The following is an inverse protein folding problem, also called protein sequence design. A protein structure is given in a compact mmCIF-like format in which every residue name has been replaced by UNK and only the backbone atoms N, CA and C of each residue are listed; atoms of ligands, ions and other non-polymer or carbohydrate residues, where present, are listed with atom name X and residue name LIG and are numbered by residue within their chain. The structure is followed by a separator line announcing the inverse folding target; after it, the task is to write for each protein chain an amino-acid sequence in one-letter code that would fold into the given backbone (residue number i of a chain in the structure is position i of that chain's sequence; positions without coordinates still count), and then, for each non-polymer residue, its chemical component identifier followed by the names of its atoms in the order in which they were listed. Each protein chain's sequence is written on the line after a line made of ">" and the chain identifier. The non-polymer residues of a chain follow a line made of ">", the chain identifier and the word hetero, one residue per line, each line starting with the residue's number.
data_IF_243139492528
#
_entry.id   IF_243139492528
#
_cell.length_a   1.000
_cell.length_b   1.000
_cell.length_c   1.000
_cell.angle_alpha   90.00
_cell.angle_beta   90.00
_cell.angle_gamma   90.00
#
_symmetry.space_group_name_H-M   'P 1'
#
loop_
_entity.id
_entity.type
_entity.pdbx_description
1 polymer ?
#
# COMPACT_ATOMS: atom_id res chain seq x y z
N UNK A 1 -24.88 -3.61 8.35
CA UNK A 1 -23.31 -4.07 7.88
C UNK A 1 -22.82 -2.91 6.83
N UNK A 2 -22.26 -1.60 7.60
CA UNK A 2 -21.47 -0.26 7.24
C UNK A 2 -20.22 -0.65 6.57
N UNK A 3 -20.31 -0.92 4.93
CA UNK A 3 -19.76 -0.47 4.07
C UNK A 3 -19.42 0.91 4.42
N UNK A 4 -18.38 1.07 5.10
CA UNK A 4 -17.16 2.06 5.45
C UNK A 4 -16.06 1.93 4.05
N UNK A 5 -17.06 2.64 3.05
CA UNK A 5 -15.70 3.09 2.30
C UNK A 5 -15.28 3.82 2.55
N UNK A 6 -14.03 3.87 2.40
CA UNK A 6 -13.08 5.17 2.56
C UNK A 6 -13.17 6.41 2.10
N UNK A 7 -13.72 7.44 2.59
CA UNK A 7 -14.24 8.48 2.52
C UNK A 7 -12.93 9.54 2.36
N UNK A 8 -12.41 9.44 1.12
CA UNK A 8 -11.16 10.10 1.01
C UNK A 8 -11.43 11.42 0.28
N UNK A 9 -11.37 12.22 1.54
CA UNK A 9 -11.48 13.91 1.21
C UNK A 9 -10.90 14.25 -0.07
N UNK A 10 -11.61 14.63 -1.36
CA UNK A 10 -10.85 14.87 -2.29
C UNK A 10 -9.47 16.11 -2.58
N UNK A 11 -9.06 15.95 -1.55
CA UNK A 11 -7.43 16.43 -1.59
C UNK A 11 -6.19 15.48 -1.16
N UNK A 12 -6.65 14.66 0.05
CA UNK A 12 -6.03 13.44 0.34
C UNK A 12 -5.72 12.40 -0.54
N UNK A 13 -6.38 12.07 -1.47
CA UNK A 13 -6.30 10.88 -2.72
C UNK A 13 -5.63 11.38 -3.61
N UNK A 14 -5.63 12.80 -3.79
CA UNK A 14 -5.09 13.57 -4.57
C UNK A 14 -3.43 13.36 -4.41
N UNK A 15 -2.99 13.62 -2.99
CA UNK A 15 -1.64 13.62 -2.22
C UNK A 15 -1.11 11.73 -2.80
N UNK A 16 -1.96 10.79 -1.72
CA UNK A 16 -1.34 9.08 -1.91
C UNK A 16 -1.07 9.08 -3.47
N UNK A 17 -2.32 9.59 -4.94
CA UNK A 17 -1.69 8.99 -5.55
C UNK A 17 -0.64 9.56 -6.42
N UNK A 18 -0.23 11.17 -5.83
CA UNK A 18 0.90 11.44 -6.52
C UNK A 18 2.61 10.91 -5.70
N UNK A 19 2.07 10.55 -4.79
CA UNK A 19 3.26 9.59 -3.83
C UNK A 19 3.35 8.29 -4.54
N UNK A 20 2.27 7.78 -4.80
CA UNK A 20 2.14 6.47 -5.43
C UNK A 20 3.17 6.70 -6.96
N UNK A 21 2.95 7.81 -7.83
CA UNK A 21 2.81 8.00 -8.87
C UNK A 21 5.08 7.98 -8.45
N UNK A 22 4.61 8.83 -7.66
CA UNK A 22 6.30 9.22 -7.60
C UNK A 22 7.33 7.92 -6.97
N UNK A 23 6.77 7.19 -5.97
CA UNK A 23 7.38 5.64 -6.24
C UNK A 23 7.01 4.94 -7.03
N UNK A 24 6.50 4.74 -7.91
CA UNK A 24 6.37 3.95 -9.80
C UNK A 24 7.51 4.58 -9.96
N UNK A 25 7.64 5.95 -10.18
CA UNK A 25 8.66 6.35 -10.94
C UNK A 25 10.69 6.36 -10.82
N UNK A 26 10.55 5.67 -9.14
CA UNK A 26 11.64 5.21 -8.82
C UNK A 26 12.31 5.82 -7.43
N UNK A 27 11.43 6.84 -7.05
CA UNK A 27 11.32 7.33 -5.70
C UNK A 27 11.25 6.58 -4.54
N UNK A 28 12.45 6.06 -3.96
CA UNK A 28 12.38 5.24 -2.77
C UNK A 28 12.02 5.53 -1.32
N UNK A 29 12.05 7.27 -1.34
CA UNK A 29 11.77 8.22 -0.52
C UNK A 29 9.85 7.70 -0.29
N UNK A 30 9.35 8.04 -1.54
CA UNK A 30 7.75 8.25 -1.74
C UNK A 30 7.34 6.41 -1.25
N UNK A 31 8.38 5.74 -1.67
CA UNK A 31 7.83 4.24 -1.62
C UNK A 31 7.90 3.70 -0.65
N UNK A 32 8.63 4.11 0.82
CA UNK A 32 9.23 4.28 2.50
C UNK A 32 7.85 4.70 2.87
N UNK A 33 7.46 6.06 2.70
CA UNK A 33 6.35 6.42 3.08
C UNK A 33 5.33 5.72 2.79
N UNK A 34 5.01 5.50 1.57
CA UNK A 34 3.86 4.24 1.52
C UNK A 34 3.52 3.50 2.48
N UNK A 35 4.84 2.79 2.59
CA UNK A 35 4.92 1.56 3.15
C UNK A 35 4.59 1.91 4.75
N UNK A 36 5.07 2.66 5.11
CA UNK A 36 5.21 3.29 6.66
C UNK A 36 3.76 3.98 7.06
N UNK A 37 3.05 4.02 6.09
CA UNK A 37 1.49 4.53 6.06
C UNK A 37 0.64 3.35 6.50
N UNK A 38 0.98 2.23 5.74
CA UNK A 38 0.24 1.39 6.10
C UNK A 38 0.52 -0.19 6.59
N UNK A 39 1.57 0.27 7.26
CA UNK A 39 2.58 -0.80 8.30
C UNK A 39 1.13 -1.09 9.43
N UNK A 40 0.45 -0.20 9.76
CA UNK A 40 -0.80 -0.45 11.20
C UNK A 40 -1.91 -1.48 10.55
N UNK A 41 -2.33 -1.55 9.42
CA UNK A 41 -2.82 -1.95 8.11
C UNK A 41 -2.50 -3.81 8.42
N UNK A 42 -0.96 -3.43 8.03
CA UNK A 42 0.03 -4.65 7.38
C UNK A 42 -0.17 -5.40 9.20
N UNK A 43 0.00 -4.71 10.14
CA UNK A 43 0.32 -5.44 11.53
C UNK A 43 -1.31 -6.11 11.83
N UNK A 44 -1.98 -5.58 11.27
CA UNK A 44 -3.44 -5.87 11.64
C UNK A 44 -4.53 -7.28 10.83
N UNK A 45 -3.24 -7.47 9.14
CA UNK A 45 -3.48 -8.37 8.40
C UNK A 45 -2.92 -9.70 8.96
N UNK A 46 -1.89 -9.83 9.51
CA UNK A 46 -0.34 -10.42 9.91
C UNK A 46 -1.54 -11.04 11.05
N UNK A 47 -2.43 -10.45 11.46
CA UNK A 47 -2.94 -11.72 12.59
C UNK A 47 -4.02 -12.33 12.13
N UNK A 48 -4.30 -12.48 10.90
CA UNK A 48 -4.90 -13.63 9.93
C UNK A 48 -4.28 -14.71 9.52
N UNK A 49 -2.80 -14.64 8.82
CA UNK A 49 -2.13 -15.40 8.06
C UNK A 49 -1.63 -16.34 8.54
N UNK A 50 -1.56 -17.86 8.55
CA UNK A 50 -0.61 -18.50 9.37
C UNK A 50 0.28 -18.89 8.84
N UNK A 51 1.80 -17.72 9.37
CA UNK A 51 2.75 -17.53 9.56
C UNK A 51 3.07 -16.77 10.48
N UNK A 52 4.38 -16.54 10.81
CA UNK A 52 4.92 -15.83 12.19
C UNK A 52 4.17 -14.21 11.68
N UNK A 53 4.65 -12.98 12.71
CA UNK A 53 3.74 -11.70 12.15
C UNK A 53 5.14 -11.31 11.67
N UNK A 54 6.23 -11.44 11.70
CA UNK A 54 7.49 -10.80 11.20
C UNK A 54 7.55 -11.27 10.23
N UNK A 55 7.68 -12.60 9.20
CA UNK A 55 7.73 -13.11 8.23
C UNK A 55 6.32 -12.69 7.36
N UNK A 56 5.19 -12.63 7.79
CA UNK A 56 3.96 -12.31 7.12
C UNK A 56 3.85 -10.99 6.81
N UNK A 57 4.48 -9.44 7.36
CA UNK A 57 4.64 -8.27 7.62
C UNK A 57 6.23 -8.31 6.51
N UNK A 58 6.89 -9.18 6.47
CA UNK A 58 8.22 -8.95 5.09
C UNK A 58 7.77 -9.39 3.89
N UNK A 59 6.41 -10.66 3.99
CA UNK A 59 5.84 -10.59 2.78
C UNK A 59 5.13 -9.55 2.31
N UNK A 60 4.75 -9.04 3.04
CA UNK A 60 3.49 -7.88 2.73
C UNK A 60 4.10 -6.70 2.12
N UNK A 61 5.16 -6.41 2.60
CA UNK A 61 6.23 -5.45 2.39
C UNK A 61 6.45 -5.59 0.90
N UNK A 62 7.26 -6.84 0.83
CA UNK A 62 8.12 -7.17 -0.93
C UNK A 62 6.38 -7.30 -1.57
N UNK A 63 5.49 -7.89 -1.82
CA UNK A 63 4.44 -7.59 -2.54
C UNK A 63 4.24 -6.53 -3.20
N UNK A 64 4.15 -5.37 -2.12
CA UNK A 64 3.67 -4.45 -2.01
C UNK A 64 4.56 -3.49 -3.21
N UNK A 65 6.24 -3.76 -2.38
CA UNK A 65 6.65 -2.78 -3.33
C UNK A 65 6.56 -3.44 -4.32
N UNK A 66 6.62 -4.78 -5.03
CA UNK A 66 6.90 -5.60 -6.45
C UNK A 66 5.65 -5.46 -7.38
N UNK A 67 4.03 -4.80 -6.04
CA UNK A 67 2.92 -4.50 -6.87
C UNK A 67 3.29 -2.71 -7.76
N UNK A 68 4.03 -1.99 -6.70
CA UNK A 68 3.90 -0.71 -7.04
C UNK A 68 4.98 -0.37 -7.74
N UNK A 69 6.14 -1.54 -8.20
CA UNK A 69 7.30 -1.19 -9.32
C UNK A 69 6.77 -1.36 -10.86
N UNK A 70 5.70 -2.86 -10.72
CA UNK A 70 5.50 -3.20 -11.86
C UNK A 70 4.25 -2.65 -12.39
N UNK A 71 3.64 -1.54 -11.53
CA UNK A 71 2.63 -0.63 -11.99
C UNK A 71 1.08 -1.16 -11.78
N UNK A 72 1.22 -2.28 -11.49
CA UNK A 72 -0.01 -3.85 -11.30
C UNK A 72 -1.45 -2.99 -10.37
N UNK A 73 -0.86 -1.63 -9.81
CA UNK A 73 -1.88 -1.75 -8.49
C UNK A 73 -3.18 -0.71 -8.80
N UNK A 74 -3.31 -0.87 -10.67
CA UNK A 74 -4.81 0.22 -11.17
C UNK A 74 -4.97 -1.10 -12.08
N UNK A 75 -6.24 -2.17 -12.27
CA UNK A 75 -7.08 -2.37 -13.37
C UNK A 75 -7.72 -1.58 -13.66
N UNK A 76 -6.97 -0.31 -14.25
CA UNK A 76 -8.02 0.40 -15.36
C UNK A 76 -7.32 1.32 -16.19
N UNK A 77 -5.94 1.18 -16.83
CA UNK A 77 -5.50 1.69 -17.52
C UNK A 77 -5.18 0.99 -18.75
N UNK A 78 -5.79 0.35 -19.39
CA UNK A 78 -6.46 0.32 -20.82
C UNK A 78 -6.99 0.48 -21.97
#
# INVERSE_FOLDING_TARGET
>A
MEDKIFTATGTENDSFCIMLKRAQSGDNQALIEIIEFLEPDMEYLACFIKMSREDSIQEMKVAMIEAIRQGDIWPGST
#
